data_IF_332978323943
#
_entry.id   IF_332978323943
#
_cell.length_a   1.000
_cell.length_b   1.000
_cell.length_c   1.000
_cell.angle_alpha   90.00
_cell.angle_beta   90.00
_cell.angle_gamma   90.00
#
_symmetry.space_group_name_H-M   'P 1'
#
loop_
_entity.id
_entity.type
_entity.pdbx_description
1 polymer ?
#
# COMPACT_ATOMS: atom_id res chain seq x y z
N UNK A 1 -8.79 18.21 -17.80
CA UNK A 1 -8.42 17.19 -17.21
C UNK A 1 -9.76 16.67 -16.78
N UNK A 2 -10.50 17.36 -15.69
CA UNK A 2 -12.18 17.12 -14.70
C UNK A 2 -13.02 16.27 -16.07
N UNK A 3 -12.79 16.69 -17.07
CA UNK A 3 -13.97 16.38 -18.18
C UNK A 3 -13.66 14.77 -18.53
N UNK A 4 -12.18 14.35 -18.50
CA UNK A 4 -11.34 13.28 -18.73
C UNK A 4 -11.90 12.14 -17.33
N UNK A 5 -12.03 12.55 -16.30
CA UNK A 5 -12.13 12.15 -15.01
C UNK A 5 -10.85 12.04 -14.89
N UNK A 6 -9.47 12.44 -14.84
CA UNK A 6 -8.08 12.49 -15.08
C UNK A 6 -7.81 13.54 -13.29
N UNK A 7 -6.88 13.71 -12.88
CA UNK A 7 -6.36 14.53 -12.11
C UNK A 7 -5.81 15.93 -12.82
N UNK A 8 -5.72 17.03 -12.10
CA UNK A 8 -5.12 18.29 -12.55
C UNK A 8 -3.11 17.62 -12.82
N UNK A 9 -2.57 18.96 -13.48
CA UNK A 9 -0.82 18.20 -13.81
C UNK A 9 -0.09 18.40 -13.00
N UNK A 10 -0.92 19.02 -11.69
CA UNK A 10 0.13 19.42 -10.21
C UNK A 10 -0.15 17.64 -9.93
N UNK A 11 -1.20 17.11 -10.20
CA UNK A 11 -1.00 15.44 -9.57
C UNK A 11 -0.98 14.45 -10.08
N UNK A 12 -1.20 14.53 -11.71
CA UNK A 12 -1.07 13.28 -12.61
C UNK A 12 0.18 12.86 -12.75
N UNK A 13 1.21 13.37 -12.32
CA UNK A 13 2.56 12.51 -12.54
C UNK A 13 2.76 11.73 -10.67
N UNK A 14 2.04 11.68 -9.65
CA UNK A 14 1.95 11.15 -9.07
C UNK A 14 1.16 9.79 -8.83
N UNK A 15 0.41 9.46 -10.01
CA UNK A 15 -0.64 8.80 -9.86
C UNK A 15 0.31 7.18 -9.99
N UNK A 16 -0.33 6.09 -9.19
CA UNK A 16 0.12 4.99 -9.08
C UNK A 16 1.41 4.88 -8.20
N UNK A 17 2.06 6.08 -7.79
CA UNK A 17 3.31 6.32 -7.36
C UNK A 17 3.87 6.82 -5.71
N UNK A 18 2.55 7.72 -5.58
CA UNK A 18 2.22 8.45 -4.29
C UNK A 18 1.03 8.71 -3.89
N UNK A 19 0.29 8.77 -5.19
CA UNK A 19 -1.31 8.44 -4.79
C UNK A 19 -2.34 7.41 -5.66
N UNK A 20 -3.42 7.65 -5.13
CA UNK A 20 -4.51 6.92 -6.14
C UNK A 20 -5.23 7.88 -5.74
N UNK A 21 -6.26 7.63 -6.86
CA UNK A 21 -7.72 8.22 -6.88
C UNK A 21 -9.15 7.66 -7.12
N UNK A 22 -10.41 8.12 -6.73
CA UNK A 22 -11.35 7.75 -6.89
C UNK A 22 -12.26 8.82 -7.69
N UNK A 23 -13.32 8.88 -8.77
CA UNK A 23 -14.32 9.72 -8.87
C UNK A 23 -15.83 9.06 -8.75
N UNK A 24 -16.42 9.76 -8.12
CA UNK A 24 -18.09 9.75 -7.92
C UNK A 24 -18.53 10.54 -8.85
N UNK A 25 -19.43 10.46 -9.56
CA UNK A 25 -20.33 11.73 -10.80
C UNK A 25 -21.89 11.25 -10.89
N UNK A 26 -22.23 12.83 -10.37
CA UNK A 26 -23.35 12.47 -10.81
C UNK A 26 -24.00 13.59 -11.65
N UNK A 27 -25.35 13.68 -11.92
CA UNK A 27 -26.09 14.75 -13.20
C UNK A 27 -27.50 14.70 -12.67
N UNK A 28 -27.57 16.04 -12.76
CA UNK A 28 -29.00 16.72 -12.53
C UNK A 28 -29.94 17.19 -13.03
N UNK A 29 -30.60 17.08 -13.94
CA UNK A 29 -31.41 17.68 -15.05
C UNK A 29 -32.16 18.94 -14.32
N UNK A 30 -32.00 20.54 -14.68
CA UNK A 30 -32.50 21.44 -14.15
C UNK A 30 -33.67 22.10 -15.43
N UNK A 31 -34.44 22.69 -14.90
CA UNK A 31 -35.70 23.66 -15.41
C UNK A 31 -34.37 24.41 -16.87
N UNK A 32 -35.31 24.62 -18.23
CA UNK A 32 -34.93 24.88 -19.15
C UNK A 32 -33.54 24.37 -19.83
N UNK A 33 -33.91 22.93 -19.96
CA UNK A 33 -33.03 21.79 -20.58
C UNK A 33 -32.02 21.60 -19.84
N UNK A 34 -31.01 22.41 -19.06
CA UNK A 34 -29.95 22.81 -18.50
C UNK A 34 -29.49 21.14 -17.70
N UNK A 35 -28.50 21.12 -17.70
CA UNK A 35 -27.85 19.31 -17.02
C UNK A 35 -26.50 19.90 -16.37
N UNK A 36 -26.86 19.72 -14.78
CA UNK A 36 -25.41 19.86 -14.16
C UNK A 36 -25.00 18.70 -13.31
N UNK A 37 -23.76 18.69 -14.00
CA UNK A 37 -22.85 17.27 -13.04
C UNK A 37 -22.14 17.86 -11.97
N UNK A 38 -21.87 17.11 -11.30
CA UNK A 38 -21.21 17.24 -9.99
C UNK A 38 -19.98 16.28 -9.96
N UNK A 39 -18.87 16.42 -10.10
CA UNK A 39 -17.68 14.90 -9.95
C UNK A 39 -16.87 15.51 -8.46
N UNK A 40 -17.52 14.53 -7.77
CA UNK A 40 -16.48 14.12 -6.52
C UNK A 40 -15.21 13.27 -6.85
N UNK A 41 -14.08 14.31 -6.31
CA UNK A 41 -12.38 13.33 -6.52
C UNK A 41 -12.19 12.94 -4.77
N UNK A 42 -11.90 11.80 -5.03
CA UNK A 42 -11.28 11.44 -3.74
C UNK A 42 -9.83 11.20 -3.99
N UNK A 43 -8.79 12.11 -3.25
CA UNK A 43 -7.51 11.37 -3.78
C UNK A 43 -6.96 10.92 -2.55
N UNK A 44 -6.18 9.66 -2.15
CA UNK A 44 -5.54 9.30 -1.05
C UNK A 44 -4.11 9.10 -1.73
N UNK A 45 -2.96 9.84 -1.10
CA UNK A 45 -1.91 9.67 -0.52
C UNK A 45 -1.17 8.05 -0.19
N UNK A 46 0.24 7.77 0.05
CA UNK A 46 0.57 6.77 0.37
C UNK A 46 0.84 6.73 1.94
N UNK A 47 0.45 8.15 2.75
CA UNK A 47 0.76 8.38 3.84
C UNK A 47 -1.06 8.48 4.45
N UNK A 48 -1.84 7.72 3.34
CA UNK A 48 -3.28 7.82 4.16
C UNK A 48 -4.18 9.17 4.23
N UNK A 49 -2.76 10.11 4.39
CA UNK A 49 -3.93 11.53 3.85
C UNK A 49 -4.86 11.80 2.58
N UNK A 50 -5.65 12.25 2.51
CA UNK A 50 -6.30 12.83 1.38
C UNK A 50 -6.43 14.30 1.29
N UNK A 51 -7.12 14.43 -0.33
CA UNK A 51 -7.93 16.03 -1.09
C UNK A 51 -8.71 15.56 -1.36
N UNK A 52 -10.19 16.22 -0.53
CA UNK A 52 -11.13 15.79 -1.28
C UNK A 52 -11.61 16.97 -2.10
N UNK A 53 -12.33 17.07 -3.09
CA UNK A 53 -12.90 17.89 -3.36
C UNK A 53 -14.41 17.27 -4.69
N UNK A 54 -14.93 18.40 -4.73
CA UNK A 54 -16.30 18.15 -5.68
C UNK A 54 -16.27 19.88 -6.92
N UNK A 55 -16.69 19.55 -7.83
CA UNK A 55 -16.51 19.92 -8.96
C UNK A 55 -17.88 19.78 -9.90
N UNK A 56 -18.94 21.39 -10.12
CA UNK A 56 -20.00 21.66 -10.46
C UNK A 56 -19.52 22.12 -12.09
N UNK A 57 -20.43 21.80 -13.28
CA UNK A 57 -20.10 22.20 -14.73
C UNK A 57 -21.77 21.90 -15.56
N UNK A 58 -22.02 22.26 -15.95
CA UNK A 58 -22.91 22.40 -17.09
C UNK A 58 -22.76 21.67 -18.27
N UNK A 59 -23.62 20.93 -18.55
CA UNK A 59 -23.26 19.92 -19.86
C UNK A 59 -22.83 20.88 -20.64
N UNK A 60 -23.73 21.86 -21.34
CA UNK A 60 -23.83 22.66 -22.41
C UNK A 60 -22.91 23.52 -22.61
N UNK A 61 -22.29 23.81 -21.37
CA UNK A 61 -21.16 25.21 -21.36
C UNK A 61 -19.87 24.43 -20.21
N UNK A 62 -19.31 23.28 -20.24
CA UNK A 62 -18.86 23.15 -19.16
C UNK A 62 -17.03 23.62 -19.18
N UNK A 63 -16.57 24.64 -20.37
CA UNK A 63 -15.14 25.01 -19.84
C UNK A 63 -15.91 26.98 -18.88
N UNK A 64 -17.05 27.14 -18.94
CA UNK A 64 -17.09 28.37 -18.82
C UNK A 64 -17.66 28.26 -17.53
N UNK A 65 -18.63 27.42 -17.11
CA UNK A 65 -19.08 27.10 -16.10
C UNK A 65 -18.64 26.41 -14.69
N UNK A 66 -17.77 25.13 -14.44
CA UNK A 66 -16.88 25.22 -14.01
C UNK A 66 -16.46 26.03 -12.60
N UNK A 67 -16.58 25.25 -11.52
CA UNK A 67 -15.98 25.83 -10.61
C UNK A 67 -16.21 24.38 -9.18
N UNK A 68 -15.26 25.22 -7.93
CA UNK A 68 -15.37 23.79 -6.98
C UNK A 68 -16.61 24.38 -6.04
N UNK A 69 -17.37 23.40 -5.95
CA UNK A 69 -18.46 23.14 -4.82
C UNK A 69 -18.04 23.19 -3.34
N UNK A 70 -16.40 22.11 -3.52
CA UNK A 70 -16.11 21.65 -1.56
C UNK A 70 -14.97 21.71 -1.90
N UNK A 71 -14.11 21.82 -1.00
CA UNK A 71 -12.74 21.14 -0.93
C UNK A 71 -12.41 21.16 0.71
N UNK A 72 -11.74 20.09 0.80
CA UNK A 72 -11.31 19.79 1.76
C UNK A 72 -9.74 18.41 2.32
N UNK A 73 -9.20 18.85 3.34
CA UNK A 73 -8.50 17.81 2.97
C UNK A 73 -8.11 16.97 4.48
N UNK A 74 -8.07 15.83 4.22
CA UNK A 74 -7.78 15.02 5.83
C UNK A 74 -6.44 14.86 6.32
N UNK A 75 -5.72 14.89 7.55
CA UNK A 75 -4.77 14.72 7.55
C UNK A 75 -4.58 12.93 7.31
N UNK A 76 -3.39 12.53 8.16
CA UNK A 76 -3.01 11.63 8.02
C UNK A 76 -3.83 10.98 8.96
N UNK A 77 -4.66 9.82 9.08
CA UNK A 77 -5.63 9.43 10.44
C UNK A 77 -5.07 8.84 11.17
N UNK A 78 -5.30 8.99 12.36
CA UNK A 78 -4.84 8.60 14.14
C UNK A 78 -4.92 7.40 13.80
N UNK A 79 -3.70 6.70 14.07
CA UNK A 79 -4.05 4.95 14.23
C UNK A 79 -4.68 4.67 15.62
N UNK A 80 -5.74 3.78 15.14
CA UNK A 80 -6.81 3.14 15.73
C UNK A 80 -6.61 1.77 15.91
N UNK A 81 -6.29 0.95 16.63
CA UNK A 81 -5.28 -0.51 16.93
C UNK A 81 -7.30 -1.25 17.10
N UNK A 82 -8.02 -1.07 17.50
CA UNK A 82 -9.51 -1.33 17.14
C UNK A 82 -9.20 -1.79 15.88
N UNK A 83 -9.36 -0.78 14.86
CA UNK A 83 -9.36 -0.58 13.42
C UNK A 83 -8.46 -1.60 13.10
N UNK A 84 -7.26 -1.93 13.72
CA UNK A 84 -6.35 -2.69 12.86
C UNK A 84 -6.58 -4.31 13.23
N UNK A 85 -6.91 -4.32 14.40
CA UNK A 85 -7.21 -5.68 15.03
C UNK A 85 -8.45 -5.94 14.17
N UNK A 86 -9.62 -5.38 13.73
CA UNK A 86 -10.65 -5.54 12.55
C UNK A 86 -10.45 -6.00 11.16
N UNK A 87 -9.32 -5.29 11.08
CA UNK A 87 -9.04 -5.30 9.62
C UNK A 87 -8.41 -6.61 9.47
N UNK A 88 -7.33 -7.12 10.19
CA UNK A 88 -6.71 -7.78 10.45
C UNK A 88 -7.53 -9.57 10.62
N UNK A 89 -7.87 -9.46 11.21
CA UNK A 89 -9.55 -10.60 11.45
C UNK A 89 -10.00 -10.49 9.99
N UNK A 90 -10.41 -9.66 9.60
CA UNK A 90 -10.88 -9.61 8.42
C UNK A 90 -10.45 -10.11 6.94
N UNK A 91 -8.65 -9.80 6.75
CA UNK A 91 -7.88 -10.16 5.53
C UNK A 91 -6.67 -11.04 6.23
N UNK A 92 -6.66 -10.80 6.84
CA UNK A 92 -5.30 -11.69 7.33
C UNK A 92 -5.22 -13.62 6.82
N UNK A 93 -6.44 -14.13 7.05
CA UNK A 93 -6.53 -15.90 6.43
C UNK A 93 -6.34 -15.78 5.13
N UNK A 94 -7.08 -14.77 4.69
CA UNK A 94 -7.41 -14.83 2.82
C UNK A 94 -5.86 -14.63 2.35
N UNK A 95 -4.77 -13.33 3.04
CA UNK A 95 -3.49 -13.31 2.33
C UNK A 95 -2.97 -14.49 2.64
N UNK A 96 -2.93 -14.63 3.72
CA UNK A 96 -1.97 -15.61 4.03
C UNK A 96 -2.37 -17.46 3.23
N UNK A 97 -3.84 -17.54 3.14
CA UNK A 97 -3.86 -19.02 2.12
C UNK A 97 -4.24 -18.42 0.74
N UNK A 98 -3.93 -17.73 0.36
CA UNK A 98 -3.61 -16.97 -1.49
C UNK A 98 -1.98 -16.95 -0.98
N UNK A 99 -1.07 -16.29 -0.87
CA UNK A 99 0.30 -16.39 -0.33
C UNK A 99 0.70 -18.50 -0.90
N UNK A 100 -0.08 -18.72 0.28
CA UNK A 100 0.29 -20.13 0.30
C UNK A 100 0.07 -20.74 -1.12
N UNK A 101 -0.85 -20.76 -1.47
CA UNK A 101 -1.38 -21.48 -3.18
C UNK A 101 -0.78 -21.19 -3.50
N UNK A 102 0.67 -20.01 -4.16
CA UNK A 102 1.31 -19.76 -4.77
C UNK A 102 2.55 -20.70 -4.64
N UNK A 103 2.77 -20.96 -3.75
CA UNK A 103 3.99 -22.11 -3.60
C UNK A 103 4.66 -22.86 -3.83
N UNK A 104 5.76 -22.16 -4.65
CA UNK A 104 6.22 -23.54 -6.02
C UNK A 104 6.02 -23.08 -7.24
N UNK A 105 4.71 -22.12 -7.77
CA UNK A 105 4.52 -21.88 -8.81
C UNK A 105 5.44 -20.50 -9.26
N UNK A 106 5.22 -20.40 -10.66
CA UNK A 106 6.32 -19.48 -11.14
C UNK A 106 5.10 -17.85 -11.72
N UNK A 107 5.30 -16.76 -10.93
CA UNK A 107 4.51 -15.97 -11.38
C UNK A 107 5.51 -14.61 -12.18
N UNK A 108 4.61 -13.46 -12.67
CA UNK A 108 5.73 -12.70 -13.47
C UNK A 108 5.74 -11.45 -12.98
N UNK A 109 4.65 -10.95 -11.41
CA UNK A 109 4.56 -9.84 -11.04
C UNK A 109 5.05 -10.33 -9.23
N UNK A 110 5.42 -9.30 -8.69
CA UNK A 110 5.64 -9.74 -7.02
C UNK A 110 4.48 -10.23 -6.38
N UNK A 111 4.94 -10.83 -5.32
CA UNK A 111 3.52 -11.77 -4.67
C UNK A 111 2.27 -10.96 -3.98
N UNK A 112 2.90 -9.73 -3.61
CA UNK A 112 1.81 -9.02 -2.87
C UNK A 112 0.60 -8.19 -3.72
N UNK A 113 0.99 -7.84 -4.78
CA UNK A 113 0.41 -7.57 -5.69
C UNK A 113 -0.84 -8.54 -6.23
N UNK A 114 -0.31 -9.86 -6.64
CA UNK A 114 -1.47 -11.02 -6.91
C UNK A 114 -2.09 -11.22 -5.95
N UNK A 115 -1.39 -11.66 -4.55
CA UNK A 115 -2.41 -11.42 -3.47
C UNK A 115 -3.46 -10.73 -3.35
N UNK A 116 -2.94 -9.37 -2.88
CA UNK A 116 -4.00 -8.43 -2.42
C UNK A 116 -4.70 -8.07 -3.55
N UNK A 117 -4.71 -8.64 -5.17
CA UNK A 117 -5.75 -8.01 -6.29
C UNK A 117 -6.28 -9.79 -6.10
N UNK A 118 -6.19 -10.61 -5.94
CA UNK A 118 -7.42 -11.60 -5.29
C UNK A 118 -7.87 -11.16 -4.02
N UNK A 119 -8.00 -10.30 -3.46
CA UNK A 119 -8.76 -9.90 -2.28
C UNK A 119 -10.18 -9.62 -2.58
N UNK A 120 -10.43 -8.94 -3.77
CA UNK A 120 -11.62 -8.01 -4.14
C UNK A 120 -10.74 -6.68 -4.11
N UNK A 121 -11.00 -5.95 -5.40
CA UNK A 121 -10.97 -4.77 -5.34
C UNK A 121 -11.72 -3.49 -4.75
N UNK A 122 -12.59 -4.13 -3.81
CA UNK A 122 -13.47 -3.31 -3.44
C UNK A 122 -13.44 -3.07 -1.79
N UNK A 123 -12.28 -3.81 -1.78
CA UNK A 123 -13.12 -4.31 0.17
C UNK A 123 -11.64 -3.46 0.82
N UNK A 124 -10.57 -3.46 0.17
CA UNK A 124 -9.15 -2.84 1.06
C UNK A 124 -8.73 -1.37 0.57
N UNK A 125 -8.18 -0.54 1.21
CA UNK A 125 -7.21 -0.15 0.36
C UNK A 125 -6.14 -0.54 -0.35
N UNK A 126 -6.15 -0.25 -1.90
CA UNK A 126 -5.28 -0.70 -2.69
C UNK A 126 -3.76 0.00 -2.54
N UNK A 127 -2.95 -0.57 -2.56
CA UNK A 127 -1.52 -0.33 -2.71
C UNK A 127 -1.00 0.94 -3.22
N UNK A 128 -0.35 1.91 -3.02
CA UNK A 128 -0.25 3.04 -3.43
C UNK A 128 0.98 2.68 -3.43
N UNK A 129 1.32 2.86 -4.90
CA UNK A 129 2.48 2.43 -5.87
C UNK A 129 3.60 1.62 -5.05
N UNK A 130 5.10 1.59 -4.55
CA UNK A 130 5.83 0.66 -4.18
C UNK A 130 6.36 1.02 -2.92
N UNK A 131 5.22 1.81 -1.91
CA UNK A 131 5.80 2.92 -1.15
C UNK A 131 4.65 2.35 -0.08
N UNK A 132 3.12 2.44 -0.35
CA UNK A 132 2.54 2.01 0.91
C UNK A 132 0.99 0.73 0.75
N UNK A 133 0.90 -0.05 1.77
CA UNK A 133 -0.12 -1.64 1.73
C UNK A 133 -0.38 -1.35 2.67
N UNK A 134 -1.12 -0.03 3.28
CA UNK A 134 -1.81 -0.25 4.21
C UNK A 134 -1.25 0.69 5.59
N UNK A 135 -1.64 0.64 7.05
CA UNK A 135 -0.99 1.20 8.15
C UNK A 135 0.25 0.53 8.55
N UNK A 136 1.17 1.60 8.31
CA UNK A 136 2.52 0.91 8.85
C UNK A 136 2.29 1.02 10.11
N UNK A 137 2.68 -0.16 10.82
CA UNK A 137 2.87 -1.10 12.00
C UNK A 137 4.29 -1.24 12.54
N UNK A 138 4.89 -0.55 12.24
CA UNK A 138 6.62 -0.91 12.36
C UNK A 138 7.43 -0.53 11.63
N UNK A 139 8.09 0.57 11.47
CA UNK A 139 9.61 0.70 10.93
C UNK A 139 10.90 0.57 11.89
N UNK A 140 11.82 0.65 10.89
CA UNK A 140 12.92 0.58 11.34
C UNK A 140 13.96 1.36 10.39
N UNK A 141 14.86 1.97 10.93
CA UNK A 141 15.93 2.89 9.89
C UNK A 141 17.03 2.99 10.16
N UNK A 142 18.06 1.62 9.39
CA UNK A 142 19.18 2.13 10.23
C UNK A 142 19.15 1.56 11.82
N UNK A 143 18.18 0.59 12.53
CA UNK A 143 18.39 0.72 13.76
C UNK A 143 18.49 2.05 14.79
N UNK A 144 18.53 2.83 14.19
CA UNK A 144 18.63 4.58 15.04
C UNK A 144 17.11 4.71 15.05
N UNK A 145 16.22 4.54 14.67
CA UNK A 145 14.73 5.00 14.07
C UNK A 145 13.67 3.65 13.80
N UNK A 146 13.81 3.46 15.44
CA UNK A 146 12.53 2.23 15.30
C UNK A 146 11.15 2.60 15.91
N UNK A 147 10.35 2.85 15.57
CA UNK A 147 8.80 2.56 15.99
C UNK A 147 8.00 1.11 15.64
N UNK A 148 7.24 0.87 17.00
CA UNK A 148 6.47 -0.19 16.61
C UNK A 148 5.39 0.69 17.43
N UNK A 149 3.90 0.59 16.55
CA UNK A 149 2.70 0.82 16.87
C UNK A 149 1.85 -0.21 17.19
N UNK A 150 2.17 -1.48 16.61
CA UNK A 150 1.22 -2.74 17.24
C UNK A 150 2.11 -3.92 16.61
N UNK A 151 1.50 -4.68 17.04
CA UNK A 151 2.31 -6.32 16.55
C UNK A 151 2.49 -6.86 15.51
N UNK A 152 3.50 -7.50 14.90
CA UNK A 152 3.29 -8.32 13.71
C UNK A 152 2.37 -9.48 13.87
N UNK A 153 1.87 -9.48 12.46
CA UNK A 153 1.23 -10.96 12.57
C UNK A 153 1.31 -11.80 11.00
N UNK A 154 0.72 -12.29 11.30
CA UNK A 154 0.57 -13.36 9.90
C UNK A 154 -0.37 -12.48 9.13
N UNK A 155 -0.13 -11.90 7.57
CA UNK A 155 -1.43 -11.78 6.78
C UNK A 155 -0.38 -10.06 6.84
N UNK A 156 0.55 -9.54 7.39
CA UNK A 156 1.02 -8.47 7.40
C UNK A 156 2.05 -8.62 6.30
N UNK A 157 2.44 -7.38 5.72
CA UNK A 157 3.33 -6.75 4.35
C UNK A 157 4.45 -6.75 4.75
N UNK A 158 5.65 -7.36 4.54
CA UNK A 158 7.23 -6.84 4.53
C UNK A 158 6.94 -5.93 3.58
N UNK A 159 8.11 -4.73 3.68
CA UNK A 159 8.80 -3.91 3.36
C UNK A 159 10.12 -3.79 3.65
N UNK A 160 10.62 -3.65 2.59
CA UNK A 160 12.50 -3.84 2.72
C UNK A 160 13.48 -2.87 1.33
N UNK A 161 14.10 -2.19 2.03
CA UNK A 161 14.62 -1.31 0.82
C UNK A 161 16.36 -1.23 1.21
N UNK A 162 17.34 -1.13 0.81
CA UNK A 162 18.27 -1.15 0.86
C UNK A 162 18.99 -1.99 2.34
N UNK A 163 18.28 -3.12 2.11
CA UNK A 163 18.33 -3.62 3.48
C UNK A 163 19.62 -4.82 3.14
N UNK A 164 20.62 -4.84 4.25
CA UNK A 164 21.37 -5.84 4.35
C UNK A 164 21.71 -6.42 5.49
N UNK A 165 21.52 -7.77 5.25
CA UNK A 165 21.36 -8.54 6.48
C UNK A 165 22.87 -9.29 6.38
N UNK A 166 22.95 -10.14 8.00
CA UNK A 166 24.28 -10.51 8.48
C UNK A 166 23.57 -12.01 7.99
N UNK A 167 24.55 -12.86 7.15
CA UNK A 167 23.81 -14.17 7.25
C UNK A 167 24.99 -15.08 8.18
N UNK A 168 25.16 -15.91 9.24
CA UNK A 168 25.66 -16.22 9.78
C UNK A 168 26.53 -17.12 9.00
N UNK A 169 27.92 -17.14 9.95
CA UNK A 169 29.20 -17.30 9.22
C UNK A 169 29.03 -18.82 8.84
N UNK A 170 29.64 -19.13 7.39
CA UNK A 170 30.10 -20.46 7.09
C UNK A 170 31.34 -20.41 6.71
N UNK A 171 31.96 -21.72 6.67
CA UNK A 171 33.76 -21.62 6.63
C UNK A 171 34.00 -20.93 5.45
N UNK A 172 33.42 -20.19 4.46
CA UNK A 172 33.86 -19.61 3.44
C UNK A 172 33.38 -18.30 3.52
N UNK A 173 33.22 -17.39 4.30
CA UNK A 173 33.00 -15.96 4.58
C UNK A 173 32.03 -15.46 5.40
N UNK A 174 32.00 -14.22 5.35
CA UNK A 174 30.43 -13.47 5.65
C UNK A 174 30.05 -13.48 4.38
N UNK A 175 28.52 -14.41 4.33
CA UNK A 175 27.26 -14.08 3.33
C UNK A 175 26.12 -12.95 4.31
N UNK A 176 26.07 -12.39 3.15
CA UNK A 176 25.30 -10.71 3.43
C UNK A 176 24.40 -11.05 2.43
N UNK A 177 22.60 -10.84 3.22
CA UNK A 177 21.56 -10.99 2.06
C UNK A 177 21.09 -10.02 1.95
N UNK A 178 21.39 -9.43 0.56
CA UNK A 178 20.63 -7.77 0.23
C UNK A 178 19.60 -7.86 -0.17
N UNK A 179 18.50 -7.17 0.25
CA UNK A 179 16.93 -7.17 0.03
C UNK A 179 17.01 -5.52 -0.69
N UNK A 180 15.91 -5.57 -1.50
CA UNK A 180 15.43 -3.93 -2.30
C UNK A 180 16.42 -3.39 -2.51
N UNK A 181 17.74 -3.62 -3.25
CA UNK A 181 18.71 -2.75 -3.32
C UNK A 181 18.57 -1.93 -5.06
N UNK A 182 18.75 -0.63 -4.33
CA UNK A 182 17.46 0.48 -5.64
C UNK A 182 18.03 1.81 -5.08
N UNK A 183 17.79 2.89 -6.14
CA UNK A 183 17.61 4.18 -5.95
C UNK A 183 16.49 4.25 -6.50
N UNK A 184 15.35 3.61 -7.18
CA UNK A 184 13.55 3.77 -7.25
C UNK A 184 12.92 2.96 -6.25
N UNK A 185 11.69 4.01 -5.96
CA UNK A 185 11.11 3.38 -5.15
C UNK A 185 10.75 1.64 -5.20
N UNK A 186 10.31 1.39 -6.70
CA UNK A 186 10.27 -0.05 -7.48
C UNK A 186 11.24 -1.07 -6.98
N UNK A 187 12.48 -0.70 -6.33
CA UNK A 187 13.81 -1.75 -6.27
C UNK A 187 13.21 -1.99 -4.93
N UNK A 188 12.19 -1.74 -4.03
CA UNK A 188 11.97 -2.48 -2.66
C UNK A 188 11.63 -3.71 -2.90
N UNK A 189 12.16 -4.06 -2.12
CA UNK A 189 11.88 -5.92 -2.08
C UNK A 189 10.29 -5.89 -0.62
N UNK A 190 9.43 -6.61 -0.84
CA UNK A 190 8.24 -6.76 -0.85
C UNK A 190 7.76 -8.64 -0.67
N UNK A 191 7.19 -8.66 0.39
CA UNK A 191 6.56 -10.11 0.94
C UNK A 191 5.77 -10.15 1.55
N UNK A 192 4.61 -11.29 1.68
CA UNK A 192 3.71 -11.39 2.68
C UNK A 192 4.47 -12.12 3.88
N UNK A 193 4.24 -11.81 5.51
CA UNK A 193 4.48 -12.52 6.60
C UNK A 193 3.58 -13.48 6.56
N UNK A 194 3.94 -14.78 6.88
CA UNK A 194 3.32 -15.71 7.23
C UNK A 194 3.12 -16.33 8.49
N UNK A 195 4.14 -16.10 9.37
CA UNK A 195 4.28 -16.08 10.92
C UNK A 195 5.54 -14.96 10.87
N UNK A 196 5.48 -14.86 12.13
CA UNK A 196 6.78 -14.05 13.35
C UNK A 196 6.95 -14.78 14.33
N UNK A 197 8.13 -14.81 14.73
CA UNK A 197 8.64 -14.92 15.77
C UNK A 197 9.21 -14.32 17.11
N UNK A 198 8.20 -13.73 18.08
CA UNK A 198 8.61 -12.53 18.56
C UNK A 198 9.91 -12.81 19.42
N UNK A 199 10.78 -13.94 19.90
CA UNK A 199 11.76 -13.93 20.24
C UNK A 199 12.60 -14.09 19.82
N UNK A 200 12.26 -14.54 18.56
CA UNK A 200 13.91 -14.19 17.66
C UNK A 200 13.77 -12.61 16.74
N UNK A 201 12.84 -12.30 16.91
CA UNK A 201 12.59 -10.82 16.30
C UNK A 201 12.43 -11.29 14.82
N UNK A 202 12.51 -12.64 14.28
CA UNK A 202 12.11 -13.27 13.22
C UNK A 202 10.99 -13.41 12.16
N UNK A 203 11.17 -12.55 10.89
CA UNK A 203 9.97 -12.66 10.10
C UNK A 203 9.91 -14.12 9.44
N UNK A 204 9.30 -14.70 9.17
CA UNK A 204 8.82 -16.10 8.04
C UNK A 204 7.83 -15.47 6.95
N UNK A 205 8.40 -15.41 5.67
CA UNK A 205 7.64 -14.66 4.93
C UNK A 205 8.00 -15.59 3.56
N UNK A 206 6.26 -15.07 2.54
CA UNK A 206 6.37 -15.89 0.95
C UNK A 206 6.86 -14.75 0.54
N UNK A 207 7.68 -15.03 -0.36
CA UNK A 207 8.34 -14.43 -1.51
C UNK A 207 8.07 -14.49 -3.02
N UNK A 208 9.12 -13.89 -3.73
CA UNK A 208 9.83 -14.29 -4.96
C UNK A 208 11.33 -14.40 -5.32
N UNK A 209 11.34 -15.38 -6.18
CA UNK A 209 12.38 -15.38 -5.86
C UNK A 209 13.65 -14.76 -7.57
N UNK A 210 14.27 -14.76 -7.48
CA UNK A 210 14.92 -13.89 -8.75
C UNK A 210 15.01 -15.01 -10.19
N UNK A 211 14.48 -16.12 -9.47
CA UNK A 211 13.61 -16.64 -10.64
C UNK A 211 12.14 -16.90 -11.29
N UNK A 212 12.10 -16.26 -10.61
CA UNK A 212 10.27 -15.58 -10.56
C UNK A 212 9.12 -16.82 -10.19
N UNK A 213 10.00 -17.38 -8.79
CA UNK A 213 9.01 -18.56 -8.20
C UNK A 213 9.31 -18.30 -6.83
N UNK A 214 7.60 -18.72 -6.97
CA UNK A 214 7.36 -18.39 -5.13
C UNK A 214 7.78 -19.30 -3.89
N UNK A 215 8.17 -18.66 -3.71
CA UNK A 215 8.65 -19.69 -1.54
C UNK A 215 8.76 -18.93 -0.69
N UNK A 216 9.06 -20.17 0.77
CA UNK A 216 8.89 -19.58 2.09
C UNK A 216 10.92 -18.90 2.02
N UNK A 217 10.57 -18.07 2.61
CA UNK A 217 12.13 -17.67 3.55
C UNK A 217 11.99 -16.70 5.22
N UNK A 218 13.17 -16.47 4.94
CA UNK A 218 13.09 -15.59 6.72
C UNK A 218 14.26 -14.38 7.03
N UNK A 219 13.80 -13.64 7.90
CA UNK A 219 14.81 -12.75 8.04
C UNK A 219 14.74 -12.55 9.78
N UNK A 220 15.41 -12.01 10.25
CA UNK A 220 15.86 -11.65 11.37
C UNK A 220 15.88 -10.10 11.47
N UNK A 221 15.43 -9.49 12.36
CA UNK A 221 15.69 -7.54 12.31
C UNK A 221 16.62 -7.39 13.10
N UNK A 222 17.37 -8.04 14.33
CA UNK A 222 18.47 -8.48 14.42
C UNK A 222 19.87 -8.62 13.78
N UNK A 223 19.39 -9.48 12.51
CA UNK A 223 20.82 -9.21 11.34
C UNK A 223 21.23 -8.15 10.54
N UNK A 224 19.71 -7.16 10.43
CA UNK A 224 19.97 -6.01 9.94
C UNK A 224 21.16 -5.46 10.21
N UNK A 225 22.01 -4.91 9.62
CA UNK A 225 23.23 -4.14 9.57
C UNK A 225 22.59 -2.74 9.13
N UNK A 226 22.22 -2.59 7.80
CA UNK A 226 21.70 -1.68 7.22
C UNK A 226 20.50 -1.77 6.25
N UNK A 227 19.10 -0.42 6.59
CA UNK A 227 18.28 -0.11 5.59
C UNK A 227 17.29 0.12 6.27
N UNK A 228 16.20 0.10 5.29
CA UNK A 228 14.86 0.61 5.84
C UNK A 228 13.75 -0.80 5.91
N UNK A 229 13.25 -1.14 7.19
CA UNK A 229 11.81 -2.31 7.16
C UNK A 229 11.10 -1.46 7.75
N UNK A 230 9.75 -1.14 6.69
CA UNK A 230 8.29 -1.17 7.21
C UNK A 230 7.49 -2.39 7.29
N UNK A 231 6.69 -2.82 8.23
CA UNK A 231 5.52 -3.95 8.27
C UNK A 231 3.89 -3.04 8.24
N UNK A 232 3.48 -3.04 7.20
CA UNK A 232 2.02 -2.92 7.15
C UNK A 232 1.28 -3.83 7.53
N UNK A 233 0.13 -2.99 8.04
CA UNK A 233 -0.99 -4.07 8.19
C UNK A 233 -1.86 -3.68 7.31
N UNK A 234 -2.82 -4.36 6.35
CA UNK A 234 -3.84 -4.29 4.96
C UNK A 234 -5.11 -3.77 5.74
N UNK A 235 -5.40 -2.46 5.41
CA UNK A 235 -6.47 -1.83 6.15
C UNK A 235 -7.96 -1.55 4.73
N UNK A 236 -9.22 -1.59 5.25
CA UNK A 236 -10.43 -1.64 4.43
C UNK A 236 -10.54 -0.42 3.81
N UNK A 237 -10.97 0.28 2.82
CA UNK A 237 -11.44 1.61 2.33
C UNK A 237 -12.21 2.19 3.51
N UNK A 238 -13.08 1.60 4.09
CA UNK A 238 -13.62 2.32 5.42
C UNK A 238 -12.87 2.49 6.43
N UNK A 239 -11.60 2.78 6.81
CA UNK A 239 -10.21 3.18 7.08
C UNK A 239 -9.63 4.65 6.48
N UNK A 240 -10.01 4.99 5.74
CA UNK A 240 -9.95 6.53 5.23
C UNK A 240 -11.19 7.03 4.70
N UNK A 241 -12.10 6.81 4.96
CA UNK A 241 -14.03 6.73 5.27
C UNK A 241 -13.75 6.83 3.30
N UNK A 242 -12.99 5.97 2.59
CA UNK A 242 -13.73 5.57 1.40
C UNK A 242 -14.82 4.43 1.29
#
# INVERSE_FOLDING_TARGET
WWLRGELPESLAGKIGVDLVYEIESNQIKKRGNRTVNYRDYYVLFYDLSQIIFELEYESEDPRSTIHFVRRFTKPIPIIRKDLLDKYHRAFANAIVSKASTLIGTKIADNVVSVVLEGLGKTEIVKPIGYKSFGVTIYKNINNTNVAKIDEIKAGDVLWIRNGKFATQKGLLGNKSTVLGEGNNPQDSYTSIIYEFDPKKEKFKVIELDSAGHVKKESYKIGDLKSGRIRVFRVVGKGYVDW
#
